data_IF_110626450045
#
_entry.id   IF_110626450045
#
_cell.length_a   1.000
_cell.length_b   1.000
_cell.length_c   1.000
_cell.angle_alpha   90.00
_cell.angle_beta   90.00
_cell.angle_gamma   90.00
#
_symmetry.space_group_name_H-M   'P 1'
#
loop_
_entity.id
_entity.type
_entity.pdbx_description
1 polymer ?
#
# COMPACT_ATOMS: atom_id res chain seq x y z
N UNK A 1 -43.53 -15.01 24.86
CA UNK A 1 -44.66 -15.19 26.52
C UNK A 1 -44.96 -16.73 26.94
N UNK A 2 -45.23 -16.69 28.14
CA UNK A 2 -45.47 -17.63 28.13
C UNK A 2 -47.00 -17.88 28.69
N UNK A 3 -47.51 -19.42 28.19
CA UNK A 3 -48.98 -19.05 28.26
C UNK A 3 -49.14 -20.35 28.76
N UNK A 4 -49.97 -20.43 30.21
CA UNK A 4 -50.28 -21.77 30.53
C UNK A 4 -51.71 -22.28 30.12
N UNK A 5 -51.68 -23.27 29.29
CA UNK A 5 -53.14 -23.98 28.92
C UNK A 5 -53.26 -25.15 30.18
N UNK A 6 -54.88 -25.51 30.10
CA UNK A 6 -55.30 -26.38 31.25
C UNK A 6 -54.22 -27.23 31.99
N UNK A 7 -53.60 -27.70 31.64
CA UNK A 7 -52.65 -29.61 32.15
C UNK A 7 -50.87 -28.87 31.54
N UNK A 8 -50.78 -28.04 30.49
CA UNK A 8 -48.96 -28.15 30.05
C UNK A 8 -49.23 -26.65 29.74
N UNK A 9 -47.78 -26.11 30.37
CA UNK A 9 -47.01 -24.58 30.29
C UNK A 9 -46.10 -24.93 29.23
N UNK A 10 -46.45 -23.94 28.10
CA UNK A 10 -45.49 -23.61 27.45
C UNK A 10 -45.32 -22.20 26.96
N UNK A 11 -44.13 -21.92 26.71
CA UNK A 11 -43.42 -20.69 26.56
C UNK A 11 -43.08 -20.41 24.86
N UNK A 12 -44.36 -19.60 24.45
CA UNK A 12 -43.49 -18.83 23.24
C UNK A 12 -42.51 -18.03 22.83
N UNK A 13 -41.32 -18.65 22.15
CA UNK A 13 -40.26 -17.41 22.14
C UNK A 13 -40.76 -16.05 20.84
N UNK A 14 -40.24 -14.98 21.53
CA UNK A 14 -40.67 -13.94 20.91
C UNK A 14 -40.01 -14.36 18.89
N UNK A 15 -39.14 -14.94 19.21
CA UNK A 15 -37.87 -14.75 18.21
C UNK A 15 -37.50 -15.92 18.08
N UNK A 16 -37.54 -16.58 16.40
CA UNK A 16 -36.68 -18.01 16.20
C UNK A 16 -35.51 -18.20 16.59
N UNK A 17 -35.06 -17.11 16.74
CA UNK A 17 -33.45 -17.04 17.21
C UNK A 17 -33.51 -17.87 18.99
N UNK A 18 -34.02 -17.99 19.49
CA UNK A 18 -34.27 -18.46 21.14
C UNK A 18 -35.20 -19.54 21.23
N UNK A 19 -34.54 -20.76 21.85
CA UNK A 19 -35.39 -22.10 22.01
C UNK A 19 -35.42 -22.73 23.54
N UNK A 20 -35.80 -23.96 23.71
CA UNK A 20 -36.37 -24.68 25.30
C UNK A 20 -37.17 -23.95 26.00
N UNK A 21 -37.61 -25.03 26.96
CA UNK A 21 -38.71 -24.59 27.60
C UNK A 21 -38.88 -23.51 28.27
N UNK A 22 -38.38 -22.70 28.63
CA UNK A 22 -38.08 -21.22 28.76
C UNK A 22 -37.74 -20.24 27.77
N UNK A 23 -36.92 -20.27 26.72
CA UNK A 23 -36.17 -19.31 25.52
C UNK A 23 -34.97 -19.62 26.54
N UNK A 24 -34.31 -20.26 27.21
CA UNK A 24 -33.25 -20.56 27.61
C UNK A 24 -31.37 -20.42 26.49
N UNK A 25 -32.25 -21.42 25.48
CA UNK A 25 -31.12 -21.49 24.87
C UNK A 25 -31.34 -20.53 23.17
N UNK A 26 -29.71 -19.82 23.05
CA UNK A 26 -29.80 -18.96 21.65
C UNK A 26 -29.41 -19.67 20.54
N UNK A 27 -30.20 -19.26 19.48
CA UNK A 27 -29.50 -20.10 17.83
C UNK A 27 -28.02 -19.74 18.13
N UNK A 28 -27.12 -20.89 17.13
CA UNK A 28 -26.04 -20.74 16.87
C UNK A 28 -25.77 -19.54 16.23
N UNK A 29 -26.38 -19.02 15.54
CA UNK A 29 -26.59 -17.73 14.86
C UNK A 29 -25.74 -16.30 15.51
N UNK A 30 -26.67 -16.39 16.33
CA UNK A 30 -26.83 -15.04 17.52
C UNK A 30 -25.23 -15.07 18.32
N UNK A 31 -25.26 -16.56 18.48
CA UNK A 31 -23.91 -16.63 19.49
C UNK A 31 -22.57 -16.40 18.11
N UNK A 32 -22.43 -16.90 17.11
CA UNK A 32 -21.99 -17.11 16.12
C UNK A 32 -21.32 -15.13 15.97
N UNK A 33 -22.73 -14.35 15.45
CA UNK A 33 -22.57 -12.73 15.40
C UNK A 33 -22.13 -12.23 16.52
N UNK A 34 -22.39 -12.45 17.77
CA UNK A 34 -21.71 -12.14 19.06
C UNK A 34 -20.07 -12.24 18.97
N UNK A 35 -19.65 -13.42 18.82
CA UNK A 35 -18.08 -13.92 18.43
C UNK A 35 -17.52 -12.86 17.54
N UNK A 36 -17.83 -12.67 16.18
CA UNK A 36 -17.75 -12.12 15.61
C UNK A 36 -17.31 -10.48 15.61
N UNK A 37 -18.71 -10.22 16.27
CA UNK A 37 -18.46 -8.40 16.50
C UNK A 37 -17.07 -8.11 17.76
N UNK A 38 -17.13 -9.18 18.52
CA UNK A 38 -16.25 -9.12 19.96
C UNK A 38 -14.85 -9.26 19.32
N UNK A 39 -14.91 -10.31 18.13
CA UNK A 39 -13.20 -10.48 16.84
C UNK A 39 -12.70 -9.19 16.58
N UNK A 40 -13.69 -8.67 15.94
CA UNK A 40 -13.95 -7.68 14.88
C UNK A 40 -13.35 -6.12 15.97
N UNK A 41 -13.97 -5.88 17.03
CA UNK A 41 -13.43 -4.88 17.88
C UNK A 41 -11.70 -5.10 18.23
N UNK A 42 -11.76 -6.51 18.57
CA UNK A 42 -9.93 -6.68 18.74
C UNK A 42 -9.26 -6.49 18.07
N UNK A 43 -9.13 -6.95 16.54
CA UNK A 43 -8.57 -6.39 15.51
C UNK A 43 -7.96 -5.31 15.21
N UNK A 44 -8.94 -4.53 15.40
CA UNK A 44 -9.61 -2.49 14.96
C UNK A 44 -8.43 -2.31 15.94
N UNK A 45 -8.62 -2.77 17.69
CA UNK A 45 -7.78 -2.00 18.33
C UNK A 45 -6.53 -2.39 17.80
N UNK A 46 -6.55 -3.78 17.73
CA UNK A 46 -4.87 -4.56 17.71
C UNK A 46 -4.05 -3.40 16.24
N UNK A 47 -5.24 -3.15 15.25
CA UNK A 47 -4.80 -2.26 14.10
C UNK A 47 -3.98 -0.93 14.20
N UNK A 48 -4.76 -0.49 15.01
CA UNK A 48 -4.62 1.02 15.56
C UNK A 48 -3.38 1.01 16.54
N UNK A 49 -2.93 0.37 17.37
CA UNK A 49 -2.20 0.20 18.10
C UNK A 49 -0.36 -0.04 17.47
N UNK A 50 -0.97 -1.43 16.49
CA UNK A 50 0.13 -1.30 15.78
C UNK A 50 1.23 -0.09 14.91
N UNK A 51 -0.32 0.81 14.23
CA UNK A 51 -0.10 1.94 13.56
C UNK A 51 0.79 2.95 15.06
N UNK A 52 0.41 3.02 15.75
CA UNK A 52 0.49 4.24 16.41
C UNK A 52 1.97 3.42 17.15
N UNK A 53 2.34 2.57 17.31
CA UNK A 53 3.62 1.90 17.41
C UNK A 53 4.65 2.07 16.86
N UNK A 54 4.27 1.74 15.50
CA UNK A 54 5.14 1.91 14.59
C UNK A 54 5.87 3.57 14.41
N UNK A 55 4.61 4.32 14.37
CA UNK A 55 5.18 5.91 14.15
C UNK A 55 5.93 6.23 15.37
N UNK A 56 5.23 6.09 16.79
CA UNK A 56 6.53 6.07 17.87
C UNK A 56 7.50 5.50 17.48
N UNK A 57 8.06 4.51 17.09
CA UNK A 57 9.01 4.03 17.24
C UNK A 57 9.74 4.26 15.78
N UNK A 58 9.08 4.84 14.78
CA UNK A 58 9.60 5.65 13.59
C UNK A 58 10.65 6.55 14.08
N UNK A 59 9.25 7.83 14.91
CA UNK A 59 9.93 8.80 15.53
C UNK A 59 11.05 8.77 16.31
N UNK A 60 11.26 7.81 17.64
CA UNK A 60 11.87 7.49 18.54
C UNK A 60 13.46 6.78 17.54
N UNK A 61 13.44 6.25 16.31
CA UNK A 61 15.04 5.70 15.85
C UNK A 61 15.06 6.72 15.15
N UNK A 62 14.29 7.94 14.89
CA UNK A 62 14.97 9.49 14.17
C UNK A 62 15.84 10.35 15.51
N UNK A 63 15.23 9.59 16.14
CA UNK A 63 15.28 11.11 17.58
C UNK A 63 16.42 10.82 18.56
N UNK A 64 16.65 9.32 18.72
CA UNK A 64 17.25 8.58 19.55
C UNK A 64 18.63 8.59 19.10
N UNK A 65 18.64 7.64 17.73
CA UNK A 65 19.74 7.70 16.88
C UNK A 65 20.21 8.44 16.32
N UNK A 66 20.03 9.41 15.50
CA UNK A 66 20.02 10.26 14.37
C UNK A 66 20.78 9.41 13.10
N UNK A 67 20.89 8.10 13.25
CA UNK A 67 20.85 7.43 12.03
C UNK A 67 19.55 7.26 11.23
N UNK A 68 19.10 7.91 10.36
CA UNK A 68 17.75 7.70 9.77
C UNK A 68 18.76 6.95 8.75
N UNK A 69 17.91 5.29 8.54
CA UNK A 69 17.96 4.06 8.31
C UNK A 69 17.32 4.57 7.12
N UNK A 70 16.14 5.65 6.89
CA UNK A 70 15.75 6.01 5.54
C UNK A 70 16.32 7.39 5.14
N UNK A 71 17.58 7.86 5.30
CA UNK A 71 18.36 8.60 4.54
C UNK A 71 19.27 7.73 3.74
N UNK A 72 19.84 6.73 3.86
CA UNK A 72 20.80 6.01 3.17
C UNK A 72 20.10 5.26 2.23
N UNK A 73 18.47 4.90 2.04
CA UNK A 73 18.00 4.79 1.40
C UNK A 73 17.75 5.41 0.36
N UNK A 74 17.02 6.69 1.13
CA UNK A 74 16.87 8.28 0.33
C UNK A 74 17.91 8.82 -0.60
N UNK A 75 19.13 8.46 -0.02
CA UNK A 75 20.63 8.54 -1.03
C UNK A 75 20.93 7.58 -2.07
N UNK A 76 20.85 6.53 -1.88
CA UNK A 76 20.47 5.69 -2.85
C UNK A 76 19.45 5.96 -3.78
N UNK A 77 18.51 5.90 -3.67
CA UNK A 77 17.30 6.16 -4.62
C UNK A 77 17.47 7.66 -5.49
N UNK A 78 18.43 8.98 -4.75
CA UNK A 78 19.10 9.51 -5.42
C UNK A 78 19.74 9.75 -6.21
N UNK A 79 20.87 8.51 -5.80
CA UNK A 79 22.23 8.80 -6.60
C UNK A 79 21.36 7.36 -8.38
N UNK A 80 20.63 6.89 -7.91
CA UNK A 80 20.05 6.29 -9.24
C UNK A 80 19.44 7.10 -10.32
N UNK A 81 18.24 8.29 -9.39
CA UNK A 81 17.75 9.09 -10.44
C UNK A 81 18.63 9.53 -11.05
N UNK A 82 19.40 10.26 -10.24
CA UNK A 82 20.77 11.32 -11.19
C UNK A 82 21.56 10.86 -12.24
N UNK A 83 21.42 9.06 -11.82
CA UNK A 83 22.33 8.34 -13.13
C UNK A 83 21.45 7.97 -14.51
N UNK A 84 20.09 8.08 -13.99
CA UNK A 84 19.12 8.07 -15.05
C UNK A 84 19.14 9.31 -15.96
N UNK A 85 18.48 10.28 -14.80
CA UNK A 85 19.17 11.36 -16.27
C UNK A 85 20.15 11.73 -16.52
N UNK A 86 21.06 11.42 -16.22
CA UNK A 86 22.62 11.94 -17.10
C UNK A 86 22.45 11.15 -18.29
N UNK A 87 22.46 9.70 -18.23
CA UNK A 87 22.52 8.79 -19.18
C UNK A 87 21.50 9.07 -20.30
N UNK A 88 20.13 9.94 -19.76
CA UNK A 88 19.47 10.13 -21.02
C UNK A 88 20.10 11.45 -21.65
N UNK A 89 20.54 12.66 -21.15
CA UNK A 89 21.48 13.82 -21.81
C UNK A 89 22.31 13.71 -22.12
N UNK A 90 23.21 12.63 -21.62
CA UNK A 90 24.20 12.39 -22.71
C UNK A 90 23.71 11.20 -23.97
N UNK A 91 22.80 10.68 -24.11
CA UNK A 91 22.35 10.17 -25.49
C UNK A 91 21.91 11.28 -26.41
N UNK A 92 21.65 12.20 -26.25
CA UNK A 92 20.75 13.65 -27.13
C UNK A 92 22.29 14.43 -27.23
N UNK A 93 22.90 14.64 -26.41
CA UNK A 93 24.60 15.34 -26.93
C UNK A 93 25.29 15.05 -27.54
N UNK A 94 25.15 13.33 -27.68
CA UNK A 94 26.33 12.47 -28.71
C UNK A 94 25.40 12.47 -30.04
N UNK A 95 23.76 12.63 -29.99
CA UNK A 95 23.33 12.72 -31.70
C UNK A 95 23.68 13.94 -32.18
N UNK A 96 23.70 15.10 -31.79
CA UNK A 96 24.31 15.80 -31.96
C UNK A 96 25.51 16.37 -32.86
N UNK A 97 26.65 15.94 -32.02
CA UNK A 97 27.78 16.38 -32.75
C UNK A 97 28.20 15.20 -33.70
N UNK A 98 27.48 14.53 -34.26
CA UNK A 98 27.38 13.22 -35.18
C UNK A 98 26.82 13.80 -36.33
N UNK A 99 26.09 15.17 -36.40
CA UNK A 99 25.58 16.01 -37.43
C UNK A 99 26.49 16.71 -37.94
N UNK A 100 27.22 16.43 -39.04
CA UNK A 100 28.23 17.32 -39.77
C UNK A 100 27.42 18.27 -40.67
N UNK A 101 27.53 19.61 -40.58
CA UNK A 101 26.38 20.32 -41.76
C UNK A 101 27.23 20.49 -42.88
N UNK A 102 26.04 20.17 -43.72
CA UNK A 102 26.26 19.64 -45.28
C UNK A 102 26.57 20.53 -46.01
N UNK A 103 27.29 22.00 -45.88
CA UNK A 103 27.59 22.70 -46.76
C UNK A 103 29.17 22.55 -47.30
N UNK A 104 29.87 21.53 -46.39
CA UNK A 104 31.44 21.13 -46.47
C UNK A 104 31.46 20.22 -47.39
N UNK A 105 30.40 19.54 -48.10
CA UNK A 105 30.38 18.32 -48.95
C UNK A 105 30.73 18.29 -50.09
N UNK A 106 29.74 19.47 -50.88
CA UNK A 106 29.64 20.15 -52.35
C UNK A 106 31.00 20.80 -52.40
N UNK A 107 31.53 21.54 -51.73
CA UNK A 107 33.24 22.34 -51.72
C UNK A 107 34.20 21.10 -52.15
N UNK A 108 33.98 20.24 -51.51
CA UNK A 108 35.10 19.17 -51.68
C UNK A 108 35.10 18.30 -52.79
N UNK A 109 34.09 18.10 -53.54
CA UNK A 109 33.42 17.75 -55.21
C UNK A 109 34.22 18.42 -56.20
N UNK A 110 33.87 19.99 -55.89
CA UNK A 110 34.32 20.71 -57.02
C UNK A 110 36.17 21.24 -56.91
N UNK A 111 36.56 21.03 -56.02
CA UNK A 111 38.09 21.14 -56.52
C UNK A 111 39.44 19.89 -56.43
N UNK A 112 38.70 18.49 -56.76
CA UNK A 112 39.85 17.57 -56.95
C UNK A 112 39.17 17.55 -58.99
N UNK A 113 38.44 18.11 -59.53
CA UNK A 113 38.52 18.24 -60.97
C UNK A 113 38.78 19.42 -61.71
N UNK A 114 39.37 19.94 -61.21
CA UNK A 114 40.25 21.65 -61.99
C UNK A 114 42.01 21.62 -61.81
N UNK A 115 42.23 20.41 -61.33
CA UNK A 115 43.52 20.61 -61.06
C UNK A 115 44.41 19.24 -62.12
N UNK A 116 44.22 19.04 -63.47
CA UNK A 116 45.28 18.33 -64.32
C UNK A 116 45.50 19.11 -65.24
#
# INVERSE_FOLDING_TARGET
>A
ICRRSLLNYTCECLSENYYGRHCEFSTKKIIIYKIVSKSFAYIAIIAMTIVAMFIIIMDILTYCFGIDLTREERERFRREKRGRKWNRSVNQKLIYVNALPEPLQALTSTIEDTTI
#
